data_IF_904505282869
#
_entry.id   IF_904505282869
#
_cell.length_a   1.000
_cell.length_b   1.000
_cell.length_c   1.000
_cell.angle_alpha   90.00
_cell.angle_beta   90.00
_cell.angle_gamma   90.00
#
_symmetry.space_group_name_H-M   'P 1'
#
loop_
_entity.id
_entity.type
_entity.pdbx_description
1 polymer ?
#
# COMPACT_ATOMS: atom_id res chain seq x y z
N UNK A 1 8.12 -11.45 6.66
CA UNK A 1 9.38 -11.81 7.35
C UNK A 1 10.92 -11.36 6.58
N UNK A 2 11.94 -11.19 6.94
CA UNK A 2 13.54 -10.99 6.53
C UNK A 2 13.68 -11.75 6.07
N UNK A 3 13.88 -12.26 4.71
CA UNK A 3 14.40 -13.63 3.80
C UNK A 3 16.11 -13.06 4.08
N UNK A 4 17.48 -13.47 4.09
CA UNK A 4 18.45 -13.20 3.99
C UNK A 4 19.06 -13.92 2.67
N UNK A 5 19.70 -14.19 1.39
CA UNK A 5 20.43 -14.64 0.78
C UNK A 5 21.94 -13.58 0.93
N UNK A 6 22.91 -14.89 0.67
CA UNK A 6 24.09 -14.85 0.24
C UNK A 6 24.64 -15.23 -0.96
N UNK A 7 25.36 -13.96 -1.65
CA UNK A 7 26.36 -14.97 -2.42
C UNK A 7 27.78 -14.31 -2.27
N UNK A 8 28.76 -15.10 -2.77
CA UNK A 8 29.96 -15.11 -2.46
C UNK A 8 31.03 -15.39 -3.35
N UNK A 9 31.65 -14.66 -3.86
CA UNK A 9 32.25 -14.85 -5.41
C UNK A 9 34.07 -15.02 -4.34
N UNK A 10 34.63 -15.82 -4.37
CA UNK A 10 36.09 -16.48 -4.21
C UNK A 10 36.90 -16.76 -2.95
N UNK A 11 36.07 -17.46 -2.23
CA UNK A 11 36.74 -18.41 -1.06
C UNK A 11 36.01 -19.51 -0.35
N UNK A 12 36.33 -20.29 0.81
CA UNK A 12 35.75 -21.75 0.59
C UNK A 12 34.55 -21.71 1.39
N UNK A 13 33.78 -23.03 0.94
CA UNK A 13 32.28 -23.19 1.88
C UNK A 13 31.93 -23.14 3.39
N UNK A 14 33.61 -23.29 4.10
CA UNK A 14 33.09 -22.92 5.66
C UNK A 14 33.01 -21.76 5.99
N UNK A 15 34.16 -20.52 5.47
CA UNK A 15 33.75 -19.26 5.39
C UNK A 15 31.93 -18.80 5.32
N UNK A 16 31.32 -18.94 4.49
CA UNK A 16 30.12 -18.91 3.66
C UNK A 16 29.29 -18.99 5.31
N UNK A 17 29.07 -20.47 5.86
CA UNK A 17 28.22 -20.59 7.14
C UNK A 17 28.39 -19.67 8.01
N UNK A 18 29.83 -19.43 8.06
CA UNK A 18 29.60 -18.44 9.41
C UNK A 18 29.64 -16.99 8.70
N UNK A 19 29.68 -16.38 7.97
CA UNK A 19 29.11 -15.16 7.56
C UNK A 19 27.58 -14.94 7.50
N UNK A 20 27.01 -16.05 6.91
CA UNK A 20 25.97 -16.27 6.97
C UNK A 20 24.88 -15.89 7.93
N UNK A 21 25.37 -16.57 8.92
CA UNK A 21 25.16 -16.95 10.37
C UNK A 21 25.74 -15.47 11.09
N UNK A 22 26.51 -14.68 10.52
CA UNK A 22 26.90 -13.03 11.29
C UNK A 22 26.24 -12.20 10.68
N UNK A 23 25.68 -12.19 9.53
CA UNK A 23 24.44 -11.12 8.54
C UNK A 23 23.32 -11.44 8.99
N UNK A 24 22.94 -13.09 9.21
CA UNK A 24 21.86 -13.14 9.77
C UNK A 24 21.20 -12.37 11.76
N UNK A 25 22.07 -12.97 12.32
CA UNK A 25 22.15 -12.53 13.46
C UNK A 25 22.46 -10.57 13.62
N UNK A 26 23.08 -10.32 12.99
CA UNK A 26 22.97 -8.94 12.81
C UNK A 26 22.13 -7.76 12.66
N UNK A 27 21.08 -8.75 11.05
CA UNK A 27 20.00 -8.05 10.41
C UNK A 27 19.04 -8.28 11.11
N UNK A 28 19.34 -9.40 12.09
CA UNK A 28 17.89 -9.04 13.40
C UNK A 28 17.87 -8.26 14.22
N UNK A 29 19.07 -8.17 14.82
CA UNK A 29 19.88 -7.18 15.78
C UNK A 29 18.89 -5.38 15.40
N UNK A 30 19.93 -4.91 14.35
CA UNK A 30 19.51 -3.97 13.95
C UNK A 30 18.96 -3.46 12.96
N UNK A 31 18.42 -4.54 11.93
CA UNK A 31 17.19 -4.50 11.28
C UNK A 31 15.73 -4.50 11.88
N UNK A 32 15.71 -5.59 12.14
CA UNK A 32 14.91 -6.54 12.87
C UNK A 32 13.75 -4.94 13.54
N UNK A 33 14.25 -4.65 14.67
CA UNK A 33 13.38 -3.22 15.30
C UNK A 33 13.33 -1.88 14.23
N UNK A 34 14.43 -1.56 13.51
CA UNK A 34 13.69 -0.60 12.92
C UNK A 34 12.83 -0.89 11.70
N UNK A 35 12.68 -1.65 11.34
CA UNK A 35 11.58 -2.31 9.99
C UNK A 35 10.70 -3.31 10.59
N UNK A 36 10.36 -3.16 12.12
CA UNK A 36 9.59 -3.53 12.72
C UNK A 36 8.44 -2.79 12.96
N UNK A 37 7.09 -3.28 11.93
CA UNK A 37 6.24 -2.97 11.01
C UNK A 37 5.51 -2.19 9.71
N UNK A 38 6.68 -3.09 8.73
CA UNK A 38 6.69 -3.27 7.33
C UNK A 38 5.95 -3.94 7.24
N UNK A 39 4.75 -3.70 6.04
CA UNK A 39 4.46 -4.69 5.26
C UNK A 39 4.63 -5.35 4.20
N UNK A 40 5.40 -6.68 4.26
CA UNK A 40 5.78 -7.17 3.00
C UNK A 40 6.74 -8.34 3.68
N UNK A 41 6.94 -9.14 2.52
CA UNK A 41 8.50 -9.69 2.66
C UNK A 41 9.57 -8.63 2.30
N UNK A 42 9.99 -8.76 3.16
CA UNK A 42 11.76 -7.78 3.20
C UNK A 42 12.80 -8.81 2.75
N UNK A 43 13.82 -8.62 2.01
CA UNK A 43 14.80 -9.26 1.18
C UNK A 43 16.01 -8.58 1.21
N UNK A 44 17.11 -9.26 2.26
CA UNK A 44 18.44 -8.55 2.12
C UNK A 44 19.17 -9.62 1.29
N UNK A 45 19.91 -9.03 0.57
CA UNK A 45 21.15 -9.77 -0.47
C UNK A 45 22.31 -9.42 0.24
N UNK A 46 23.33 -9.99 0.16
CA UNK A 46 24.82 -9.98 0.65
C UNK A 46 25.63 -10.10 -0.20
N UNK A 47 26.22 -9.19 -1.33
CA UNK A 47 27.29 -10.01 -2.08
C UNK A 47 28.51 -9.38 -1.37
N UNK A 48 29.67 -10.33 -1.48
CA UNK A 48 31.03 -10.12 -1.06
C UNK A 48 31.69 -10.65 -2.22
N UNK A 49 32.76 -10.14 -2.77
CA UNK A 49 33.72 -10.25 -3.46
C UNK A 49 35.26 -9.84 -2.87
N UNK A 50 35.86 -11.06 -3.48
CA UNK A 50 37.63 -10.70 -3.19
C UNK A 50 38.21 -10.38 -4.46
N UNK A 51 38.92 -9.41 -4.48
CA UNK A 51 39.92 -8.72 -5.25
C UNK A 51 41.25 -9.13 -4.94
N UNK A 52 42.23 -9.71 -6.45
CA UNK A 52 43.54 -9.92 -6.17
C UNK A 52 44.82 -8.80 -6.31
N UNK A 53 43.58 -7.32 -7.06
CA UNK A 53 44.72 -6.19 -7.13
C UNK A 53 43.69 -5.10 -7.07
N UNK A 54 44.34 -4.02 -6.20
CA UNK A 54 43.86 -3.25 -5.67
C UNK A 54 44.13 -2.89 -4.24
N UNK A 55 44.01 -1.44 -3.96
CA UNK A 55 44.19 -1.22 -2.54
C UNK A 55 43.01 -1.59 -1.29
N UNK A 56 41.88 -1.79 -1.94
CA UNK A 56 40.92 -2.95 -1.00
C UNK A 56 40.75 -4.08 -1.92
N UNK A 57 41.16 -5.34 -0.84
CA UNK A 57 40.87 -6.44 -1.39
C UNK A 57 39.85 -7.41 -0.91
N UNK A 58 38.93 -6.49 -0.68
CA UNK A 58 37.47 -7.28 -0.58
C UNK A 58 36.44 -6.39 -0.96
N UNK A 59 35.39 -6.31 -1.43
CA UNK A 59 33.99 -5.46 -1.51
C UNK A 59 32.79 -6.13 -0.89
N UNK A 60 32.15 -5.31 -0.32
CA UNK A 60 31.21 -6.32 0.17
C UNK A 60 29.68 -5.17 -0.26
N UNK A 61 28.68 -5.79 -0.83
CA UNK A 61 27.40 -5.00 -1.50
C UNK A 61 26.40 -5.44 -0.73
N UNK A 62 25.19 -4.58 0.09
CA UNK A 62 24.02 -5.02 1.03
C UNK A 62 23.01 -4.79 -0.19
N UNK A 63 21.93 -5.51 -0.46
CA UNK A 63 20.92 -4.75 -1.06
C UNK A 63 19.90 -5.21 0.04
N UNK A 64 18.51 -3.95 0.18
CA UNK A 64 17.46 -4.56 1.06
C UNK A 64 16.09 -3.96 0.43
N UNK A 65 15.60 -5.15 0.04
CA UNK A 65 14.55 -4.51 -0.82
C UNK A 65 13.22 -4.35 0.35
N UNK A 66 12.57 -3.05 -0.13
CA UNK A 66 11.61 -3.02 1.13
C UNK A 66 10.27 -3.39 -0.19
N UNK A 67 9.46 -3.39 1.01
CA UNK A 67 8.09 -3.54 0.13
C UNK A 67 7.45 -1.91 -0.57
N UNK A 68 7.42 -1.59 -1.60
CA UNK A 68 6.79 -0.63 -2.39
C UNK A 68 7.84 -0.34 -3.69
N UNK A 69 8.67 -1.59 -4.17
CA UNK A 69 9.81 -1.29 -5.35
C UNK A 69 11.12 -0.41 -4.70
N UNK A 70 11.37 0.15 -3.54
CA UNK A 70 12.54 0.77 -3.42
C UNK A 70 13.65 -0.78 -3.02
N UNK A 71 15.02 -0.06 -3.20
CA UNK A 71 15.82 -0.91 -2.94
C UNK A 71 16.76 -0.11 -2.28
N UNK A 72 17.21 -0.66 -1.55
CA UNK A 72 18.72 0.53 -0.60
C UNK A 72 19.71 -0.88 -0.74
N UNK A 73 20.54 0.29 -1.56
CA UNK A 73 21.79 -0.19 -1.60
C UNK A 73 22.86 0.16 -0.67
N UNK A 74 23.78 -0.68 -0.08
CA UNK A 74 24.99 -0.46 0.15
C UNK A 74 26.14 -1.18 -0.45
N UNK A 75 27.92 -0.47 0.21
CA UNK A 75 28.58 -1.08 -0.51
C UNK A 75 30.13 -0.80 0.83
N UNK A 76 30.89 -1.70 0.83
CA UNK A 76 32.16 -1.13 2.10
C UNK A 76 32.91 -2.12 1.24
N UNK A 77 34.32 -1.19 0.94
CA UNK A 77 35.56 -1.41 0.40
C UNK A 77 36.46 -1.94 1.74
N UNK A 78 37.43 -2.54 1.71
CA UNK A 78 38.57 -3.25 2.81
C UNK A 78 39.44 -4.49 2.33
N UNK A 79 40.46 -3.99 3.25
CA UNK A 79 41.53 -4.99 3.12
C UNK A 79 41.03 -6.19 3.57
N UNK A 80 39.77 -6.54 4.55
CA UNK A 80 39.53 -7.94 4.78
C UNK A 80 38.05 -7.41 4.49
N UNK A 81 37.27 -9.25 4.86
CA UNK A 81 36.48 -9.01 4.31
C UNK A 81 35.16 -8.61 5.48
N UNK A 82 35.61 -9.08 6.74
CA UNK A 82 34.81 -8.76 7.80
C UNK A 82 34.60 -6.93 8.12
N UNK A 83 35.55 -6.32 7.65
CA UNK A 83 36.05 -5.48 7.76
C UNK A 83 35.04 -4.27 6.43
N UNK A 84 35.20 -5.21 5.13
CA UNK A 84 34.21 -4.59 4.26
C UNK A 84 32.68 -4.34 4.48
N UNK A 85 32.03 -5.63 5.32
CA UNK A 85 31.03 -6.20 5.47
C UNK A 85 30.40 -4.92 6.76
N UNK A 86 31.02 -4.75 7.82
CA UNK A 86 31.29 -4.40 8.70
C UNK A 86 30.96 -2.52 8.07
N UNK A 87 31.70 -2.33 7.31
CA UNK A 87 31.42 -0.52 6.62
C UNK A 87 30.07 -0.83 5.68
N UNK A 88 30.11 -1.56 4.92
CA UNK A 88 28.38 -2.22 3.91
C UNK A 88 27.66 -2.07 5.02
N UNK A 89 27.28 -2.48 6.03
CA UNK A 89 26.47 -2.56 7.48
C UNK A 89 26.07 -1.67 7.83
N UNK A 90 27.35 -0.92 8.47
CA UNK A 90 27.35 0.58 8.37
C UNK A 90 25.98 2.04 7.70
N UNK A 91 26.65 1.24 6.50
CA UNK A 91 25.98 2.56 5.49
C UNK A 91 24.64 1.88 5.55
N UNK A 92 24.43 0.42 5.17
CA UNK A 92 23.16 0.53 5.19
C UNK A 92 22.34 0.95 6.43
N UNK A 93 22.66 0.38 7.77
CA UNK A 93 21.74 1.42 8.36
C UNK A 93 21.69 2.80 8.71
N UNK A 94 22.52 3.56 8.13
CA UNK A 94 22.35 4.81 7.70
C UNK A 94 21.31 5.23 6.63
N UNK A 95 21.03 4.32 5.68
CA UNK A 95 20.22 4.78 4.53
C UNK A 95 18.88 4.25 4.83
N UNK A 96 19.03 2.78 5.72
CA UNK A 96 17.26 2.82 6.29
C UNK A 96 16.90 3.71 7.32
N UNK A 97 17.79 4.33 8.32
CA UNK A 97 17.49 5.39 8.79
C UNK A 97 17.11 7.54 8.06
N UNK A 98 17.80 6.90 7.38
CA UNK A 98 17.84 8.39 6.59
C UNK A 98 16.38 8.09 5.43
N UNK A 99 15.78 6.63 5.60
CA UNK A 99 14.65 6.53 4.30
C UNK A 99 13.39 6.33 5.47
N UNK A 100 13.76 6.25 6.53
CA UNK A 100 12.74 5.98 8.11
C UNK A 100 12.22 7.44 8.39
N UNK A 101 13.62 8.57 8.47
CA UNK A 101 13.40 10.11 8.40
C UNK A 101 12.80 10.99 7.34
N UNK A 102 12.73 10.44 5.89
CA UNK A 102 12.04 10.80 4.76
C UNK A 102 10.74 10.49 5.03
N UNK A 103 10.13 9.08 5.31
CA UNK A 103 9.02 9.16 5.75
C UNK A 103 8.37 9.58 6.87
N UNK A 104 9.23 9.84 7.82
CA UNK A 104 8.30 10.82 8.90
C UNK A 104 8.23 12.10 8.41
N UNK A 105 9.34 12.70 7.62
CA UNK A 105 9.18 13.98 7.47
C UNK A 105 8.12 14.58 6.34
N UNK A 106 7.93 13.28 5.82
CA UNK A 106 6.54 13.11 4.92
C UNK A 106 4.99 13.43 5.67
N UNK A 107 5.48 12.31 6.62
CA UNK A 107 3.61 12.36 7.48
C UNK A 107 3.93 13.37 8.23
N UNK A 108 4.86 14.33 8.75
CA UNK A 108 4.66 15.61 9.44
C UNK A 108 4.59 16.73 8.59
N UNK A 109 4.80 16.61 7.52
CA UNK A 109 4.36 17.81 6.72
C UNK A 109 2.92 17.46 6.20
N UNK A 110 2.40 16.38 5.84
CA UNK A 110 1.04 16.11 5.99
C UNK A 110 -0.31 16.65 6.92
N UNK A 111 0.56 16.40 8.31
CA UNK A 111 -0.39 16.29 9.65
C UNK A 111 -0.70 17.71 9.54
N UNK A 112 0.52 18.85 9.44
CA UNK A 112 0.88 20.27 9.59
C UNK A 112 -0.28 21.05 8.24
N UNK A 113 0.12 20.19 7.20
CA UNK A 113 -0.83 20.81 6.11
C UNK A 113 -3.18 20.46 6.26
N UNK A 114 -2.76 19.30 6.93
CA UNK A 114 -4.08 19.02 7.40
C UNK A 114 -4.66 20.05 9.17
N UNK A 115 -3.64 19.89 9.39
CA UNK A 115 -3.92 20.67 10.67
C UNK A 115 -3.92 22.45 10.95
N UNK A 116 -3.49 23.03 9.23
CA UNK A 116 -3.81 24.39 8.48
C UNK A 116 -5.19 24.39 8.07
N UNK A 117 -5.88 23.29 7.55
CA UNK A 117 -7.11 22.88 7.09
C UNK A 117 -7.89 22.77 7.86
N UNK A 118 -8.65 22.36 9.13
CA UNK A 118 -8.80 21.87 9.92
C UNK A 118 -9.51 22.99 10.84
N UNK A 119 -8.03 23.74 10.66
CA UNK A 119 -8.22 25.47 11.83
C UNK A 119 -9.39 26.49 10.62
N UNK A 120 -8.54 26.16 9.51
CA UNK A 120 -9.77 27.06 8.69
C UNK A 120 -11.73 26.91 8.83
N UNK A 121 -11.43 25.16 8.57
CA UNK A 121 -13.22 24.74 8.71
C UNK A 121 -13.56 25.36 9.67
N UNK A 122 -12.44 25.12 11.18
CA UNK A 122 -13.49 25.61 12.38
C UNK A 122 -13.42 27.32 13.14
N UNK A 123 -12.97 27.57 11.50
CA UNK A 123 -12.78 29.16 11.62
C UNK A 123 -14.48 29.64 11.25
N UNK A 124 -14.05 29.23 9.65
CA UNK A 124 -15.31 28.92 8.75
C UNK A 124 -16.66 28.69 9.65
N UNK A 125 -16.78 27.71 10.43
CA UNK A 125 -17.77 26.98 10.94
C UNK A 125 -18.47 27.75 12.36
N UNK A 126 -17.22 28.70 13.02
CA UNK A 126 -17.34 29.38 14.08
C UNK A 126 -18.07 30.75 13.47
N UNK A 127 -18.14 31.34 12.87
CA UNK A 127 -19.09 32.52 12.08
C UNK A 127 -20.26 31.86 11.51
N UNK A 128 -20.52 30.65 11.49
CA UNK A 128 -22.19 30.00 11.46
C UNK A 128 -23.10 30.63 12.51
N UNK A 129 -23.97 30.65 12.62
CA UNK A 129 -25.24 31.27 13.96
C UNK A 129 -25.10 29.46 14.67
N UNK A 130 -24.92 29.46 16.01
CA UNK A 130 -25.06 28.20 16.74
C UNK A 130 -26.43 27.20 16.57
N UNK A 131 -27.63 28.02 16.32
CA UNK A 131 -29.04 27.52 16.16
C UNK A 131 -28.53 26.52 14.63
N UNK A 132 -27.89 26.83 13.35
CA UNK A 132 -27.80 26.32 12.26
C UNK A 132 -26.84 24.91 12.45
N UNK A 133 -25.80 25.01 13.08
CA UNK A 133 -25.00 24.64 13.41
C UNK A 133 -24.99 23.29 14.22
N UNK A 134 -26.15 23.75 14.96
CA UNK A 134 -26.95 22.49 15.67
C UNK A 134 -28.18 21.24 15.31
N UNK A 135 -28.52 22.58 14.35
CA UNK A 135 -29.58 21.93 13.47
C UNK A 135 -29.27 21.08 12.35
N UNK A 136 -28.30 21.24 11.58
CA UNK A 136 -27.31 20.40 11.04
C UNK A 136 -26.32 19.20 11.68
N UNK A 137 -26.21 19.49 12.61
CA UNK A 137 -25.78 18.36 13.08
C UNK A 137 -26.52 17.59 13.53
N UNK A 138 -27.93 17.23 14.36
CA UNK A 138 -28.71 16.63 14.26
C UNK A 138 -29.08 15.75 13.36
N UNK A 139 -29.70 16.62 11.72
CA UNK A 139 -29.45 16.14 10.81
C UNK A 139 -28.30 14.91 10.31
N UNK A 140 -27.18 15.38 10.42
CA UNK A 140 -25.91 14.49 9.86
C UNK A 140 -25.90 13.45 11.02
N UNK A 141 -25.98 13.36 11.69
CA UNK A 141 -25.54 11.98 13.27
C UNK A 141 -26.99 11.15 12.79
N UNK A 142 -27.69 10.81 12.36
CA UNK A 142 -28.07 9.04 12.07
C UNK A 142 -27.45 9.18 10.19
N UNK A 143 -26.45 9.57 9.93
CA UNK A 143 -26.07 9.71 8.24
C UNK A 143 -24.97 9.05 8.62
N UNK A 144 -23.89 9.59 9.78
CA UNK A 144 -22.55 9.37 9.93
C UNK A 144 -22.25 7.99 10.04
N UNK A 145 -22.92 6.70 10.23
CA UNK A 145 -22.67 5.01 10.47
C UNK A 145 -22.61 5.05 8.74
N UNK A 146 -23.41 5.45 7.85
CA UNK A 146 -23.25 5.29 6.34
C UNK A 146 -22.03 5.77 5.73
N UNK A 147 -21.89 6.92 5.83
CA UNK A 147 -21.01 7.94 5.83
C UNK A 147 -19.13 7.22 6.05
N UNK A 148 -18.72 6.71 7.24
CA UNK A 148 -18.25 5.40 8.04
C UNK A 148 -17.85 4.77 6.83
N UNK A 149 -18.72 3.90 6.72
CA UNK A 149 -18.95 2.49 6.32
C UNK A 149 -18.31 2.88 4.67
N UNK A 150 -18.66 3.67 4.01
CA UNK A 150 -18.20 4.11 2.41
C UNK A 150 -16.69 4.93 2.52
N UNK A 151 -16.40 5.40 3.38
CA UNK A 151 -15.16 5.66 3.53
C UNK A 151 -14.11 4.92 3.88
N UNK A 152 -14.51 3.66 5.23
CA UNK A 152 -13.92 2.88 5.46
C UNK A 152 -13.46 1.68 3.98
N UNK A 153 -14.48 1.71 3.07
CA UNK A 153 -14.11 0.95 2.16
C UNK A 153 -13.48 1.45 0.84
N UNK A 154 -13.66 3.04 0.59
CA UNK A 154 -13.00 3.81 0.14
C UNK A 154 -11.10 3.33 0.50
N UNK A 155 -10.74 3.90 1.26
CA UNK A 155 -9.82 4.04 1.98
C UNK A 155 -9.16 2.66 1.94
N UNK A 156 -10.12 1.33 2.62
CA UNK A 156 -9.23 -0.37 2.03
C UNK A 156 -8.78 -0.27 0.50
N UNK A 157 -9.47 0.48 -0.28
CA UNK A 157 -8.91 0.15 -1.97
C UNK A 157 -7.90 1.43 -2.35
N UNK A 158 -7.70 2.39 -1.69
CA UNK A 158 -7.06 3.75 -2.23
C UNK A 158 -5.63 3.09 -1.33
N UNK A 159 -5.23 1.96 -0.32
CA UNK A 159 -4.24 1.42 0.60
C UNK A 159 -4.09 0.14 -0.57
N UNK A 160 -5.18 -0.83 -1.19
CA UNK A 160 -4.61 -1.87 -1.53
C UNK A 160 -3.90 -1.39 -3.12
N UNK A 161 -4.37 -0.18 -3.40
CA UNK A 161 -3.87 0.30 -4.73
C UNK A 161 -2.89 1.24 -4.77
N UNK A 162 -2.03 1.06 -3.52
CA UNK A 162 -1.32 1.69 -2.81
C UNK A 162 -0.67 3.08 -3.20
N UNK A 163 -2.44 3.72 -3.35
CA UNK A 163 -2.43 5.19 -3.55
C UNK A 163 -2.36 6.00 -2.19
N UNK A 164 -3.11 4.98 -0.70
CA UNK A 164 -2.67 6.05 0.63
C UNK A 164 -1.77 5.12 1.15
N UNK A 165 -1.28 5.80 2.23
CA UNK A 165 -0.52 5.08 3.30
C UNK A 165 -1.04 3.99 4.30
N UNK A 166 -1.19 3.09 4.72
CA UNK A 166 -1.58 1.90 5.76
C UNK A 166 -2.59 2.80 6.80
N UNK A 167 -1.99 3.97 7.48
CA UNK A 167 -2.26 4.25 8.50
C UNK A 167 -2.67 5.89 8.63
N UNK A 168 -2.49 6.31 7.36
CA UNK A 168 -3.05 8.05 7.18
C UNK A 168 -3.49 8.17 6.16
N UNK A 169 -4.54 8.96 5.78
CA UNK A 169 -5.53 9.38 6.59
C UNK A 169 -6.17 8.52 7.77
N UNK A 170 -6.85 8.41 8.58
CA UNK A 170 -7.43 7.59 9.28
C UNK A 170 -8.79 7.79 8.84
N UNK A 171 -9.84 6.69 8.88
CA UNK A 171 -11.73 6.89 8.74
C UNK A 171 -12.09 8.33 9.28
N UNK A 172 -12.03 8.55 10.60
CA UNK A 172 -12.61 9.51 11.41
C UNK A 172 -12.06 10.84 11.13
N UNK A 173 -10.54 10.87 10.24
CA UNK A 173 -9.56 11.89 10.13
C UNK A 173 -10.54 12.49 9.01
N UNK A 174 -11.04 11.89 7.74
CA UNK A 174 -12.18 11.94 6.59
C UNK A 174 -13.28 12.23 7.16
N UNK A 175 -14.08 11.73 8.03
CA UNK A 175 -15.53 11.86 8.45
C UNK A 175 -15.18 13.08 9.02
N UNK A 176 -14.72 13.78 9.95
CA UNK A 176 -14.48 14.86 10.75
C UNK A 176 -14.01 16.22 9.90
N UNK A 177 -13.27 15.62 8.97
CA UNK A 177 -13.00 16.66 7.74
C UNK A 177 -14.45 17.45 6.60
N UNK A 178 -14.83 16.25 6.11
CA UNK A 178 -16.42 16.33 5.75
C UNK A 178 -17.13 16.87 6.41
N UNK A 179 -17.66 16.55 7.61
CA UNK A 179 -18.45 16.94 8.83
C UNK A 179 -18.72 18.49 8.81
N UNK A 180 -17.04 18.74 9.08
CA UNK A 180 -16.66 20.31 9.59
C UNK A 180 -16.86 20.98 7.84
N UNK A 181 -16.77 20.67 6.97
CA UNK A 181 -16.70 21.02 5.66
C UNK A 181 -18.63 21.17 5.49
N UNK A 182 -19.37 20.51 5.77
CA UNK A 182 -20.91 20.68 5.58
C UNK A 182 -21.48 21.74 6.65
N UNK A 183 -20.71 21.29 7.98
CA UNK A 183 -21.36 22.76 8.78
C UNK A 183 -20.56 23.77 8.26
N UNK A 184 -19.65 23.96 7.85
CA UNK A 184 -19.09 25.73 7.77
C UNK A 184 -19.85 26.30 6.34
N UNK A 185 -20.23 25.34 5.93
CA UNK A 185 -21.43 25.93 5.04
C UNK A 185 -22.54 26.66 5.42
N UNK A 186 -22.79 25.97 6.53
CA UNK A 186 -23.48 27.44 7.07
C UNK A 186 -25.58 27.34 6.68
N UNK A 187 -26.04 26.03 6.05
CA UNK A 187 -27.49 25.91 5.76
C UNK A 187 -27.74 25.18 6.70
N UNK A 188 -29.22 25.62 7.07
CA UNK A 188 -30.15 24.96 7.81
C UNK A 188 -31.12 24.28 7.30
N UNK A 189 -31.69 22.99 7.46
CA UNK A 189 -32.87 22.27 7.41
C UNK A 189 -33.04 21.80 6.10
N UNK A 190 -32.00 21.45 5.90
CA UNK A 190 -31.93 20.34 4.50
C UNK A 190 -32.13 18.69 4.56
N UNK A 191 -32.57 17.97 3.76
CA UNK A 191 -33.70 16.76 3.48
C UNK A 191 -31.62 15.83 4.02
N UNK A 192 -32.14 15.04 4.38
CA UNK A 192 -31.18 14.06 4.71
C UNK A 192 -30.56 13.15 3.25
N UNK A 193 -30.76 13.63 1.96
CA UNK A 193 -30.55 12.89 0.96
C UNK A 193 -29.52 13.79 0.31
N UNK A 194 -30.07 15.34 0.45
CA UNK A 194 -28.93 16.52 0.51
C UNK A 194 -28.21 16.51 0.78
N UNK A 195 -27.80 16.33 2.30
CA UNK A 195 -27.33 15.73 3.30
C UNK A 195 -26.24 15.37 3.47
N UNK A 196 -26.94 13.48 2.99
CA UNK A 196 -25.52 12.46 2.34
C UNK A 196 -25.18 13.12 0.76
N UNK A 197 -25.41 13.88 0.14
CA UNK A 197 -24.88 13.72 -0.87
C UNK A 197 -23.70 14.63 -0.70
N UNK A 198 -23.72 15.63 0.49
CA UNK A 198 -23.17 16.93 0.98
C UNK A 198 -21.78 15.98 1.20
N UNK A 199 -21.95 15.33 2.13
CA UNK A 199 -21.53 14.75 3.08
C UNK A 199 -20.12 13.50 2.35
N UNK A 200 -20.65 12.98 1.35
CA UNK A 200 -20.00 12.09 0.31
C UNK A 200 -19.19 12.80 -0.63
N UNK A 201 -19.45 14.17 -1.27
CA UNK A 201 -19.00 14.96 -1.66
C UNK A 201 -17.76 15.65 -1.16
N UNK A 202 -17.60 15.86 -0.07
CA UNK A 202 -16.73 16.14 0.65
C UNK A 202 -15.67 15.06 0.93
N UNK A 203 -16.16 13.99 1.73
CA UNK A 203 -15.84 13.48 2.09
C UNK A 203 -14.68 12.33 0.64
N UNK A 204 -15.21 12.18 -0.22
CA UNK A 204 -14.38 12.02 -1.61
C UNK A 204 -13.39 13.47 -2.16
N UNK A 205 -13.50 14.51 -2.31
CA UNK A 205 -12.92 15.53 -1.96
C UNK A 205 -11.84 15.34 -1.18
N UNK A 206 -11.79 15.21 0.39
CA UNK A 206 -10.86 15.11 1.50
C UNK A 206 -9.90 13.99 0.32
N UNK A 207 -10.06 12.67 0.44
CA UNK A 207 -9.65 11.68 -0.32
C UNK A 207 -9.00 11.87 -1.40
N UNK A 208 -9.49 12.70 -2.76
CA UNK A 208 -8.53 12.81 -3.89
C UNK A 208 -7.52 13.95 -3.32
N UNK A 209 -7.99 14.76 -2.32
CA UNK A 209 -7.07 15.96 -2.24
C UNK A 209 -5.32 14.70 -1.48
N UNK A 210 -6.15 13.79 -0.40
CA UNK A 210 -4.94 13.26 0.23
C UNK A 210 -4.29 12.48 -1.00
N UNK A 211 -4.83 12.04 -1.86
CA UNK A 211 -4.09 11.18 -2.95
C UNK A 211 -3.17 12.27 -3.86
N UNK A 212 -3.67 13.33 -4.39
CA UNK A 212 -2.96 14.32 -5.04
C UNK A 212 -1.85 15.15 -4.24
N UNK A 213 -1.94 15.19 -2.76
CA UNK A 213 -0.74 15.76 -2.10
C UNK A 213 0.20 14.61 -2.12
N UNK A 214 -0.77 13.29 -1.95
CA UNK A 214 0.83 12.14 -1.82
C UNK A 214 1.43 12.18 -3.50
N UNK A 215 0.49 12.62 -4.87
CA UNK A 215 1.23 12.38 -5.94
C UNK A 215 2.16 13.47 -6.24
N UNK A 216 1.95 14.79 -5.62
CA UNK A 216 2.60 15.77 -5.88
C UNK A 216 3.78 16.21 -5.26
N UNK A 217 3.67 14.91 -3.54
CA UNK A 217 4.61 15.02 -3.10
C UNK A 217 5.58 13.41 -3.16
N UNK A 218 5.58 13.10 -4.56
CA UNK A 218 6.04 12.27 -4.72
C UNK A 218 7.37 12.32 -4.63
N UNK A 219 8.24 10.58 -4.14
CA UNK A 219 9.09 10.50 -3.83
C UNK A 219 10.10 11.99 -4.19
N UNK A 220 10.50 12.75 -2.37
CA UNK A 220 11.38 14.35 -2.55
C UNK A 220 13.17 13.41 -2.90
N UNK A 221 12.91 13.25 -3.82
CA UNK A 221 14.64 13.08 -4.39
C UNK A 221 15.37 13.83 -4.22
N UNK A 222 16.51 13.05 -3.37
CA UNK A 222 17.85 14.74 -2.70
C UNK A 222 18.81 14.95 -4.27
N UNK A 223 18.58 16.17 -4.21
CA UNK A 223 19.95 16.77 -5.25
C UNK A 223 20.98 16.35 -4.92
N UNK A 224 21.24 16.46 -3.37
CA UNK A 224 22.52 15.28 -3.11
C UNK A 224 22.96 13.81 -2.81
N UNK A 225 21.75 13.05 -3.54
CA UNK A 225 22.10 11.57 -4.00
C UNK A 225 22.46 11.31 -5.34
N UNK A 226 23.23 10.64 -5.68
CA UNK A 226 23.89 10.57 -6.76
C UNK A 226 22.83 9.63 -8.06
N UNK A 227 22.70 10.02 -9.24
CA UNK A 227 21.76 9.28 -9.86
C UNK A 227 22.13 7.26 -9.85
N UNK A 228 20.76 7.02 -10.10
CA UNK A 228 20.72 5.95 -10.34
C UNK A 228 21.45 5.48 -11.77
N UNK A 229 21.82 4.33 -12.09
CA UNK A 229 22.63 3.95 -13.51
C UNK A 229 21.19 3.38 -14.42
N UNK A 230 21.23 4.20 -15.23
CA UNK A 230 20.26 3.86 -16.49
C UNK A 230 19.93 2.19 -16.80
N UNK A 231 18.80 2.05 -17.32
CA UNK A 231 18.44 0.81 -17.27
C UNK A 231 19.46 -0.28 -18.68
N UNK A 232 20.32 0.15 -19.44
CA UNK A 232 20.69 0.01 -20.27
C UNK A 232 22.31 -1.01 -19.59
N UNK A 233 22.58 -0.78 -18.61
CA UNK A 233 23.86 -0.97 -18.26
C UNK A 233 23.12 -1.94 -17.02
N UNK A 234 21.98 -2.02 -16.82
CA UNK A 234 21.27 -3.04 -16.16
C UNK A 234 21.35 -4.08 -16.57
N UNK A 235 20.83 -4.39 -17.95
CA UNK A 235 20.20 -5.46 -18.83
C UNK A 235 21.52 -5.87 -19.36
N UNK A 236 22.73 -5.58 -19.81
CA UNK A 236 24.01 -6.26 -19.97
C UNK A 236 24.50 -7.30 -18.35
N UNK A 237 23.89 -6.85 -17.56
CA UNK A 237 24.06 -7.83 -16.54
C UNK A 237 23.37 -9.23 -16.71
N UNK A 238 22.15 -9.17 -17.11
CA UNK A 238 20.93 -10.05 -16.82
C UNK A 238 21.44 -10.97 -17.74
N UNK A 239 22.24 -10.99 -18.87
CA UNK A 239 21.84 -12.18 -19.85
C UNK A 239 22.73 -13.73 -19.42
N UNK A 240 23.19 -13.80 -18.18
CA UNK A 240 24.23 -15.08 -17.79
C UNK A 240 22.83 -15.82 -17.19
N UNK A 241 21.69 -15.35 -16.88
CA UNK A 241 20.81 -16.45 -15.46
C UNK A 241 19.72 -17.09 -16.28
N UNK A 242 19.66 -17.06 -18.09
CA UNK A 242 18.33 -17.40 -18.46
C UNK A 242 18.05 -18.97 -18.88
N UNK A 243 18.96 -19.46 -18.43
CA UNK A 243 19.05 -20.94 -18.38
C UNK A 243 18.47 -22.33 -17.77
N UNK A 244 18.55 -21.73 -16.25
CA UNK A 244 17.60 -21.93 -14.70
C UNK A 244 16.07 -22.11 -14.70
N UNK A 245 15.20 -21.26 -15.56
CA UNK A 245 13.93 -21.19 -15.46
C UNK A 245 13.15 -22.25 -15.63
N UNK A 246 13.57 -22.74 -16.84
CA UNK A 246 12.37 -24.04 -17.15
C UNK A 246 12.69 -25.72 -16.47
N UNK A 247 13.36 -25.55 -15.25
CA UNK A 247 13.65 -27.12 -14.75
C UNK A 247 12.96 -27.00 -13.58
N UNK A 248 11.47 -27.87 -13.35
CA UNK A 248 10.88 -28.41 -12.80
C UNK A 248 10.57 -29.82 -12.31
N UNK A 249 11.55 -30.24 -11.42
CA UNK A 249 11.48 -31.44 -11.73
C UNK A 249 9.72 -31.91 -11.08
N UNK A 250 9.20 -32.83 -11.46
CA UNK A 250 8.13 -33.44 -11.04
C UNK A 250 7.86 -33.62 -9.76
N UNK A 251 7.35 -33.57 -9.12
CA UNK A 251 7.06 -34.21 -7.76
C UNK A 251 6.70 -35.95 -7.96
N UNK A 252 6.84 -36.64 -7.44
CA UNK A 252 6.88 -38.07 -7.46
C UNK A 252 5.60 -38.11 -6.45
N UNK A 253 4.10 -38.84 -6.53
CA UNK A 253 3.11 -39.25 -5.89
C UNK A 253 3.67 -39.91 -4.69
N UNK A 254 3.56 -39.88 -3.53
CA UNK A 254 3.92 -40.28 -2.17
C UNK A 254 2.26 -40.88 -1.50
N UNK A 255 2.58 -42.02 -0.86
CA UNK A 255 1.65 -42.95 -0.29
C UNK A 255 0.46 -42.19 0.38
N UNK A 256 1.29 -41.04 1.21
CA UNK A 256 0.64 -40.35 2.10
C UNK A 256 -0.75 -39.41 1.13
N UNK A 257 -0.78 -39.03 0.12
CA UNK A 257 -1.21 -38.28 -0.83
C UNK A 257 -2.48 -38.78 -1.15
N UNK A 258 -2.41 -40.57 -1.13
CA UNK A 258 -3.30 -41.43 -1.25
C UNK A 258 -4.17 -41.89 -0.06
N UNK A 259 -3.70 -41.80 1.17
CA UNK A 259 -4.35 -42.34 2.35
C UNK A 259 -5.06 -40.83 2.73
N UNK A 260 -6.65 -41.67 3.31
CA UNK A 260 -7.15 -40.21 3.83
C UNK A 260 -6.66 -40.48 5.60
N UNK A 261 -6.49 -39.18 5.89
CA UNK A 261 -6.61 -39.20 7.51
C UNK A 261 -7.82 -38.86 7.88
N UNK A 262 -8.24 -40.08 8.46
CA UNK A 262 -9.39 -40.28 9.47
C UNK A 262 -9.33 -39.30 10.88
N UNK A 263 -8.41 -39.10 11.51
CA UNK A 263 -8.27 -38.45 12.52
C UNK A 263 -8.70 -37.02 12.96
N UNK A 264 -8.71 -36.05 11.59
CA UNK A 264 -8.97 -35.08 11.02
C UNK A 264 -10.08 -34.68 11.13
N UNK A 265 -10.66 -34.02 11.76
CA UNK A 265 -12.02 -33.26 12.54
C UNK A 265 -12.53 -33.22 10.48
N UNK A 266 -13.80 -33.70 10.67
CA UNK A 266 -14.24 -33.55 9.19
C UNK A 266 -14.61 -32.33 9.16
N UNK A 267 -13.71 -31.16 8.18
CA UNK A 267 -13.92 -29.89 7.91
C UNK A 267 -15.13 -30.21 7.31
N UNK A 268 -16.63 -29.64 8.11
CA UNK A 268 -17.86 -29.22 7.93
C UNK A 268 -17.62 -28.07 6.15
N UNK A 269 -17.09 -28.55 5.27
CA UNK A 269 -16.89 -27.76 4.13
C UNK A 269 -18.90 -27.74 3.87
N UNK A 270 -19.44 -26.08 4.56
CA UNK A 270 -20.14 -25.63 4.60
C UNK A 270 -20.75 -25.59 3.11
N UNK A 271 -20.58 -26.15 2.00
CA UNK A 271 -20.42 -25.96 0.47
C UNK A 271 -21.15 -25.69 0.05
N UNK A 272 -22.68 -25.09 1.04
CA UNK A 272 -24.13 -24.87 -0.36
C UNK A 272 -24.05 -22.98 0.64
N UNK A 273 -22.71 -22.56 1.44
CA UNK A 273 -23.00 -20.82 0.96
C UNK A 273 -21.63 -20.56 0.53
N UNK A 274 -20.39 -21.37 -0.05
CA UNK A 274 -19.17 -20.85 -0.57
C UNK A 274 -19.62 -20.44 -1.84
N UNK A 275 -20.19 -20.29 -2.96
CA UNK A 275 -19.74 -20.11 -4.13
C UNK A 275 -20.25 -18.79 -3.94
N UNK A 276 -21.61 -18.50 -4.08
CA UNK A 276 -21.91 -16.61 -3.50
C UNK A 276 -20.67 -15.96 -3.03
N UNK A 277 -20.30 -16.21 -1.99
CA UNK A 277 -19.68 -15.65 -0.79
C UNK A 277 -17.84 -15.50 -1.43
N UNK A 278 -17.73 -16.72 -2.16
CA UNK A 278 -16.31 -16.42 -2.76
C UNK A 278 -16.33 -16.26 -4.32
N UNK A 279 -17.25 -15.64 -4.92
CA UNK A 279 -17.65 -14.69 -6.24
C UNK A 279 -17.54 -13.30 -6.06
N UNK A 280 -18.50 -12.92 -4.55
CA UNK A 280 -18.46 -11.61 -4.33
C UNK A 280 -17.08 -11.39 -3.57
N UNK A 281 -16.37 -11.96 -2.66
CA UNK A 281 -15.01 -11.74 -2.03
C UNK A 281 -14.11 -11.70 -3.86
N UNK A 282 -14.22 -12.56 -4.37
CA UNK A 282 -13.25 -12.51 -5.43
C UNK A 282 -13.67 -11.33 -6.42
N UNK A 283 -14.67 -11.21 -6.69
CA UNK A 283 -15.17 -9.81 -7.25
C UNK A 283 -15.00 -8.58 -6.25
N UNK A 284 -14.92 -8.28 -5.36
CA UNK A 284 -14.74 -7.33 -4.79
C UNK A 284 -13.19 -6.96 -4.48
N UNK A 285 -12.25 -7.86 -4.87
CA UNK A 285 -10.98 -8.18 -4.99
C UNK A 285 -10.31 -7.33 -6.06
N UNK A 286 -11.21 -7.76 -6.97
CA UNK A 286 -10.85 -7.11 -8.13
C UNK A 286 -11.40 -5.52 -8.27
N UNK A 287 -11.91 -4.69 -7.58
CA UNK A 287 -12.28 -3.28 -7.63
C UNK A 287 -10.81 -2.99 -7.46
N UNK A 288 -10.07 -3.14 -6.89
CA UNK A 288 -8.54 -2.39 -7.03
C UNK A 288 -8.16 -2.35 -7.95
N UNK A 289 -8.00 -3.18 -8.83
CA UNK A 289 -7.39 -2.67 -10.20
C UNK A 289 -8.31 -1.77 -11.45
N UNK A 290 -9.63 -1.07 -10.53
CA UNK A 290 -10.25 -0.35 -11.44
C UNK A 290 -9.96 0.99 -11.39
N UNK A 291 -10.39 2.21 -12.20
CA UNK A 291 -10.11 3.40 -11.73
C UNK A 291 -10.84 3.73 -10.80
N UNK A 292 -10.46 4.74 -10.24
CA UNK A 292 -11.13 5.51 -8.93
C UNK A 292 -12.35 5.87 -9.10
N UNK A 293 -12.79 6.67 -10.02
CA UNK A 293 -14.59 6.79 -10.32
C UNK A 293 -15.38 6.09 -10.51
N UNK A 294 -14.59 4.94 -11.75
CA UNK A 294 -15.45 3.66 -12.00
C UNK A 294 -16.23 2.66 -10.52
N UNK A 295 -14.77 2.34 -9.56
CA UNK A 295 -14.57 1.77 -8.35
C UNK A 295 -15.99 2.39 -7.85
N UNK A 296 -15.97 4.02 -7.57
CA UNK A 296 -17.02 4.80 -6.44
C UNK A 296 -18.08 4.42 -7.27
N UNK A 297 -18.36 4.74 -8.57
CA UNK A 297 -20.09 4.89 -9.54
C UNK A 297 -20.22 3.11 -8.82
N UNK A 298 -19.45 2.09 -9.06
CA UNK A 298 -20.27 1.14 -9.14
C UNK A 298 -20.32 0.62 -7.17
N UNK A 299 -19.67 1.40 -6.17
CA UNK A 299 -19.91 1.11 -4.51
C UNK A 299 -20.96 1.34 -4.03
N UNK A 300 -20.98 3.09 -5.01
CA UNK A 300 -22.74 3.70 -4.44
C UNK A 300 -23.96 3.33 -5.01
N UNK A 301 -23.35 2.79 -6.56
CA UNK A 301 -24.86 2.34 -6.85
C UNK A 301 -25.40 0.82 -6.32
N UNK A 302 -24.01 -0.39 -6.40
CA UNK A 302 -24.52 -2.00 -5.84
C UNK A 302 -24.08 -1.92 -4.54
N UNK A 303 -23.95 -1.51 -3.81
CA UNK A 303 -23.35 -1.87 -2.03
C UNK A 303 -24.34 -0.66 -1.92
N UNK A 304 -24.31 0.32 -1.87
CA UNK A 304 -24.97 1.17 -1.02
C UNK A 304 -26.70 1.82 -1.70
N UNK A 305 -26.93 1.46 -3.02
CA UNK A 305 -28.01 1.30 -3.81
C UNK A 305 -28.88 3.17 -3.97
N UNK A 306 -27.58 4.03 -4.06
CA UNK A 306 -27.95 5.21 -4.23
C UNK A 306 -28.79 5.50 -5.52
N UNK A 307 -29.50 6.69 -5.80
CA UNK A 307 -29.90 6.66 -7.23
C UNK A 307 -28.63 7.46 -7.99
N UNK A 308 -28.99 6.90 -9.21
CA UNK A 308 -27.92 7.62 -10.00
C UNK A 308 -27.78 9.12 -10.30
N UNK A 309 -28.92 9.54 -10.54
CA UNK A 309 -28.80 10.83 -10.11
C UNK A 309 -28.15 11.77 -9.37
N UNK A 310 -27.75 11.04 -7.46
CA UNK A 310 -27.37 11.40 -6.66
C UNK A 310 -26.34 11.32 -7.04
N UNK A 311 -25.39 9.94 -7.39
CA UNK A 311 -24.32 9.18 -7.27
C UNK A 311 -23.22 10.29 -8.61
N UNK A 312 -24.15 11.22 -9.67
CA UNK A 312 -23.75 12.13 -10.63
C UNK A 312 -23.22 13.22 -10.01
N UNK A 313 -24.22 12.97 -8.81
CA UNK A 313 -24.27 14.96 -8.20
C UNK A 313 -22.85 14.56 -7.01
N UNK A 314 -22.86 13.51 -6.58
CA UNK A 314 -21.55 13.06 -5.57
C UNK A 314 -20.42 13.83 -6.28
N UNK A 315 -20.26 12.93 -7.35
CA UNK A 315 -18.80 12.52 -7.93
C UNK A 315 -18.56 13.70 -9.08
N UNK A 316 -19.97 14.65 -9.29
CA UNK A 316 -19.62 16.12 -10.20
C UNK A 316 -19.36 15.66 -11.43
N UNK A 317 -20.29 14.48 -11.67
CA UNK A 317 -20.42 13.68 -13.21
C UNK A 317 -21.86 13.99 -14.05
N UNK A 318 -21.82 14.60 -15.46
CA UNK A 318 -23.15 14.11 -15.98
C UNK A 318 -23.89 12.93 -15.67
N UNK A 319 -25.05 12.63 -15.66
CA UNK A 319 -25.80 11.76 -15.30
C UNK A 319 -25.55 10.36 -16.21
N UNK A 320 -25.70 10.99 -17.70
CA UNK A 320 -25.26 10.00 -18.97
C UNK A 320 -23.87 9.37 -18.48
N UNK A 321 -22.88 10.14 -18.24
CA UNK A 321 -21.55 9.79 -18.19
C UNK A 321 -21.35 8.81 -16.78
N UNK A 322 -21.85 8.72 -16.08
CA UNK A 322 -22.38 7.41 -14.44
C UNK A 322 -22.64 6.74 -15.29
N UNK A 323 -24.13 6.70 -15.98
CA UNK A 323 -24.51 5.56 -16.50
C UNK A 323 -23.83 4.85 -17.27
N UNK A 324 -23.00 5.17 -18.74
CA UNK A 324 -22.23 4.87 -19.27
C UNK A 324 -20.69 4.39 -18.10
N UNK A 325 -20.29 4.62 -17.15
CA UNK A 325 -19.15 4.49 -15.83
C UNK A 325 -19.81 2.98 -15.40
N UNK A 326 -20.81 3.16 -14.84
CA UNK A 326 -21.48 1.80 -14.34
C UNK A 326 -21.98 0.87 -15.11
N UNK A 327 -22.13 0.94 -16.40
CA UNK A 327 -22.34 -0.37 -18.02
C UNK A 327 -20.87 -0.59 -17.53
N UNK A 328 -19.70 0.11 -17.72
CA UNK A 328 -18.23 -0.38 -18.02
C UNK A 328 -17.85 -1.15 -16.92
N UNK A 329 -18.37 -0.99 -15.52
CA UNK A 329 -17.53 -1.13 -14.49
C UNK A 329 -18.39 -2.43 -14.30
N UNK A 330 -19.53 -2.48 -14.40
CA UNK A 330 -19.64 -4.10 -15.01
C UNK A 330 -19.54 -5.14 -15.70
N UNK A 331 -19.65 -4.68 -16.56
CA UNK A 331 -19.04 -5.06 -17.73
C UNK A 331 -17.42 -5.90 -17.49
N UNK A 332 -16.67 -4.87 -17.04
CA UNK A 332 -15.18 -5.30 -16.63
C UNK A 332 -15.93 -6.55 -15.30
N UNK A 333 -16.67 -6.41 -14.32
CA UNK A 333 -16.50 -7.38 -13.35
C UNK A 333 -17.26 -8.65 -14.00
N UNK A 334 -18.05 -9.16 -15.19
CA UNK A 334 -18.99 -10.07 -15.49
C UNK A 334 -17.63 -10.83 -16.42
N UNK A 335 -16.84 -10.16 -16.78
CA UNK A 335 -15.42 -10.50 -18.18
C UNK A 335 -14.63 -11.27 -16.86
N UNK A 336 -14.39 -10.48 -16.00
CA UNK A 336 -12.81 -11.15 -14.86
C UNK A 336 -14.03 -12.56 -13.89
N UNK A 337 -15.26 -12.51 -13.50
CA UNK A 337 -15.75 -13.34 -13.30
C UNK A 337 -16.14 -14.86 -14.08
N UNK A 338 -16.16 -14.61 -15.34
CA UNK A 338 -16.49 -15.58 -16.03
C UNK A 338 -15.01 -16.32 -16.57
N UNK A 339 -13.60 -15.03 -16.43
CA UNK A 339 -12.51 -15.87 -16.44
C UNK A 339 -12.22 -16.62 -15.40
N UNK A 340 -12.45 -16.43 -14.04
CA UNK A 340 -12.30 -17.37 -12.75
C UNK A 340 -13.33 -18.40 -13.07
N UNK A 341 -14.38 -18.95 -13.92
CA UNK A 341 -15.06 -19.38 -13.75
C UNK A 341 -16.10 -19.81 -13.09
N UNK A 342 -16.88 -18.43 -12.45
CA UNK A 342 -18.14 -18.17 -12.13
C UNK A 342 -19.24 -17.92 -13.15
#
# INVERSE_FOLDING_TARGET
MLKITLTHEGSDHAAHQSLHAAVEAWAREHLGPLLAGYPGDLHLHATVKHHSKGAAKCTAHLRLHLPRKDVLVAHGEAIDIQSALAEAEKRLLREVKKHKERLHGQADYRRKARRARLRQLKVAQAAVPEQVQTQTRHGIEPLLPQLTRIVRRELAYLRASGELPSQDPSVQDVVDEAVLSVLAQGQADRPAETLLRELLREAFRVLDAEVEARRRHGEIVSLQSSPEQDAIDQAEAMVQEELYEFYQPDEALQLSDVVADDTLPAIETDATCTDDTSARDYGLGRLVGLPIVWRRVWMLAELERLAMADIAAVLDLELAHAERLLAHARAFFDAHLRQAGF
#
